data_IF_775176907953
#
_entry.id   IF_775176907953
#
_cell.length_a   1.000
_cell.length_b   1.000
_cell.length_c   1.000
_cell.angle_alpha   90.00
_cell.angle_beta   90.00
_cell.angle_gamma   90.00
#
_symmetry.space_group_name_H-M   'P 1'
#
loop_
_entity.id
_entity.type
_entity.pdbx_description
1 polymer ?
#
# COMPACT_ATOMS: atom_id res chain seq x y z
N UNK A 1 10.81 4.95 0.86
CA UNK A 1 11.23 5.10 0.02
C UNK A 1 11.79 6.85 -0.09
N UNK A 2 13.19 6.72 0.25
CA UNK A 2 13.55 7.83 0.71
C UNK A 2 14.36 8.65 -0.49
N UNK A 3 13.81 9.71 -0.80
CA UNK A 3 13.86 10.73 -1.60
C UNK A 3 13.32 12.14 -1.43
N UNK A 4 13.93 13.16 -1.75
CA UNK A 4 13.30 14.40 -1.43
C UNK A 4 12.43 15.01 -1.83
N UNK A 5 11.66 14.54 -2.24
CA UNK A 5 10.29 14.58 -2.91
C UNK A 5 9.01 14.69 -1.87
N UNK A 6 7.95 14.93 -2.18
CA UNK A 6 6.47 15.20 -1.44
C UNK A 6 6.11 13.31 -1.66
N UNK A 7 7.01 12.50 -0.85
CA UNK A 7 6.86 11.10 -0.53
C UNK A 7 5.90 10.69 0.30
N UNK A 8 5.10 11.57 1.14
CA UNK A 8 4.44 11.04 1.82
C UNK A 8 2.72 10.70 1.43
N UNK A 9 2.31 11.56 0.25
CA UNK A 9 1.25 11.19 -0.54
C UNK A 9 1.06 9.68 -1.19
N UNK A 10 2.43 9.17 -1.21
CA UNK A 10 2.64 7.94 -1.86
C UNK A 10 2.73 6.59 -0.88
N UNK A 11 2.48 6.57 0.55
CA UNK A 11 3.01 5.98 1.51
C UNK A 11 2.21 4.76 1.59
N UNK A 12 0.34 5.34 1.70
CA UNK A 12 -0.77 4.97 1.13
C UNK A 12 -0.52 3.37 0.38
N UNK A 13 -0.62 3.83 -0.56
CA UNK A 13 -0.31 3.22 -2.01
C UNK A 13 0.69 2.37 -2.44
N UNK A 14 2.11 2.84 -1.79
CA UNK A 14 2.77 1.91 -1.62
C UNK A 14 3.05 0.42 -0.80
N UNK A 15 2.21 0.55 0.74
CA UNK A 15 1.77 -0.20 1.59
C UNK A 15 0.75 -1.09 1.13
N UNK A 16 0.05 -0.62 0.06
CA UNK A 16 -0.98 -1.45 -0.91
C UNK A 16 -0.41 -2.29 -1.47
N UNK A 17 0.44 -1.72 -2.21
CA UNK A 17 1.53 -2.57 -3.55
C UNK A 17 2.35 -3.61 -2.95
N UNK A 18 2.71 -3.38 -2.15
CA UNK A 18 3.98 -4.24 -1.41
C UNK A 18 3.48 -5.02 -0.70
N UNK A 19 2.13 -4.93 -0.05
CA UNK A 19 1.50 -6.07 0.36
C UNK A 19 0.57 -7.05 -0.58
N UNK A 20 -0.19 -6.36 -1.63
CA UNK A 20 -0.61 -6.87 -2.46
C UNK A 20 0.44 -8.55 -3.42
N UNK A 21 2.17 -7.64 -3.54
CA UNK A 21 2.86 -8.30 -4.59
C UNK A 21 3.68 -9.52 -3.31
N UNK A 22 3.91 -9.08 -1.97
CA UNK A 22 4.02 -10.34 -1.31
C UNK A 22 2.94 -11.08 -1.08
N UNK A 23 1.63 -10.87 -1.25
CA UNK A 23 0.27 -11.99 -1.26
C UNK A 23 0.61 -13.18 -1.71
N UNK A 24 0.95 -12.18 -3.68
CA UNK A 24 1.17 -12.89 -4.70
C UNK A 24 2.71 -14.22 -4.56
N UNK A 25 3.47 -13.70 -3.98
CA UNK A 25 4.48 -14.72 -4.06
C UNK A 25 4.36 -15.29 -3.20
N UNK A 26 3.78 -15.17 -2.01
CA UNK A 26 3.60 -16.42 -0.89
C UNK A 26 2.64 -17.15 -1.26
N UNK A 27 1.46 -16.83 -2.36
CA UNK A 27 0.52 -17.92 -2.50
C UNK A 27 1.13 -19.01 -4.07
N UNK A 28 2.21 -17.99 -4.49
CA UNK A 28 2.77 -18.49 -5.35
C UNK A 28 4.00 -19.67 -4.84
N UNK A 29 4.25 -18.92 -3.55
CA UNK A 29 5.38 -20.46 -2.92
C UNK A 29 4.76 -21.15 -2.15
N UNK A 30 5.51 -22.93 -2.36
CA UNK A 30 5.27 -24.11 -1.81
C UNK A 30 5.37 -23.53 -0.10
N UNK A 31 4.86 -24.78 0.67
CA UNK A 31 4.94 -24.37 2.20
C UNK A 31 6.49 -24.60 2.69
N UNK A 32 6.81 -25.36 1.76
CA UNK A 32 8.16 -26.04 2.13
C UNK A 32 9.31 -24.99 1.39
N UNK A 33 8.91 -24.17 0.46
CA UNK A 33 10.17 -23.28 0.29
C UNK A 33 10.30 -22.24 1.58
N UNK A 34 12.09 -22.00 2.19
CA UNK A 34 12.49 -21.59 3.26
C UNK A 34 11.65 -19.77 3.19
N UNK A 35 11.41 -19.31 1.92
CA UNK A 35 10.99 -17.90 1.82
C UNK A 35 9.17 -17.79 1.94
N UNK A 36 8.54 -18.79 2.27
CA UNK A 36 7.44 -18.99 2.76
C UNK A 36 7.00 -17.87 4.14
N UNK A 37 7.30 -18.51 4.91
CA UNK A 37 7.36 -17.64 6.54
C UNK A 37 7.67 -16.41 6.47
N UNK A 38 9.19 -15.92 5.69
CA UNK A 38 9.55 -14.85 5.43
C UNK A 38 8.32 -13.96 5.03
N UNK A 39 7.40 -14.15 3.72
CA UNK A 39 6.74 -13.40 2.99
C UNK A 39 5.59 -13.25 4.32
N UNK A 40 5.39 -14.19 5.10
CA UNK A 40 3.61 -14.36 5.78
C UNK A 40 4.43 -13.11 6.95
N UNK A 41 5.85 -13.02 7.01
CA UNK A 41 6.40 -12.10 8.51
C UNK A 41 6.39 -10.87 7.95
N UNK A 42 6.74 -10.78 6.73
CA UNK A 42 6.56 -9.47 5.61
C UNK A 42 4.99 -8.64 5.77
N UNK A 43 4.13 -9.69 5.00
CA UNK A 43 2.91 -8.92 4.97
C UNK A 43 2.47 -8.58 6.53
N UNK A 44 2.81 -9.29 7.29
CA UNK A 44 1.87 -9.10 8.66
C UNK A 44 2.40 -7.52 9.07
N UNK A 45 3.80 -7.61 9.17
CA UNK A 45 4.90 -6.29 9.75
C UNK A 45 4.23 -4.83 8.66
N UNK A 46 4.26 -5.17 7.56
CA UNK A 46 3.62 -4.27 6.88
C UNK A 46 2.01 -3.82 7.17
N UNK A 47 1.18 -4.61 6.84
CA UNK A 47 -0.04 -4.22 7.97
C UNK A 47 -0.34 -3.54 9.15
N UNK A 48 0.86 -3.89 10.05
CA UNK A 48 0.64 -3.20 10.90
C UNK A 48 1.12 -1.67 10.73
N UNK A 49 2.23 -1.39 9.76
CA UNK A 49 2.51 -0.06 9.65
C UNK A 49 1.75 0.32 8.13
N UNK A 50 0.83 -0.22 8.13
CA UNK A 50 -0.28 0.49 7.00
C UNK A 50 -1.36 0.91 7.87
N UNK A 51 -1.88 0.07 9.33
CA UNK A 51 -2.70 0.51 10.18
C UNK A 51 -2.30 1.98 10.65
N UNK A 52 -0.83 2.20 11.45
CA UNK A 52 -0.58 3.40 11.89
C UNK A 52 -0.41 4.27 11.02
N UNK A 53 0.08 4.13 9.60
CA UNK A 53 -0.20 5.18 8.68
C UNK A 53 -1.59 5.62 8.11
N UNK A 54 -2.51 5.05 8.23
CA UNK A 54 -4.41 5.09 8.00
C UNK A 54 -4.30 5.87 9.17
N UNK A 55 -3.79 5.52 9.94
CA UNK A 55 -4.21 6.95 11.40
C UNK A 55 -3.77 7.83 11.59
N UNK A 56 -2.75 8.21 10.97
CA UNK A 56 -1.58 9.63 10.77
C UNK A 56 -2.77 10.58 9.71
N UNK A 57 -3.33 11.47 9.87
CA UNK A 57 -4.23 12.10 8.99
C UNK A 57 -3.52 12.86 8.22
N UNK A 58 -2.00 13.61 8.61
CA UNK A 58 -1.37 14.27 7.30
C UNK A 58 -1.00 13.27 6.23
N UNK A 59 -0.70 11.96 6.58
CA UNK A 59 -0.75 11.15 5.68
C UNK A 59 -1.39 10.67 4.50
N UNK A 60 -3.38 10.72 5.39
CA UNK A 60 -4.59 10.77 4.66
C UNK A 60 -4.33 11.35 4.04
N UNK A 61 -4.66 12.76 4.10
CA UNK A 61 -4.94 13.95 3.31
C UNK A 61 -4.26 14.51 2.32
N UNK A 62 -2.66 14.09 2.55
CA UNK A 62 -1.35 13.90 1.56
C UNK A 62 -1.64 13.27 0.11
N UNK A 63 -2.29 11.76 0.73
CA UNK A 63 -2.78 10.79 -0.46
C UNK A 63 -4.27 11.32 -0.91
N UNK A 64 -4.96 11.37 -0.25
CA UNK A 64 -6.54 12.03 -0.98
C UNK A 64 -6.11 13.32 -2.24
N UNK A 65 -5.30 14.60 -1.38
CA UNK A 65 -5.44 15.79 -2.25
C UNK A 65 -3.98 15.63 -3.44
N UNK A 66 -3.20 14.40 -3.57
CA UNK A 66 -2.85 13.92 -4.60
C UNK A 66 -3.45 14.19 -6.11
N UNK A 67 -2.84 14.73 -6.93
CA UNK A 67 -4.21 15.13 -7.98
C UNK A 67 -4.40 13.43 -8.53
N UNK A 68 -3.33 12.20 -8.59
CA UNK A 68 -3.62 10.95 -9.26
C UNK A 68 -4.84 10.21 -8.81
N UNK A 69 -4.48 10.87 -7.37
CA UNK A 69 -5.45 9.78 -6.67
C UNK A 69 -6.98 10.14 -6.57
N UNK A 70 -6.97 11.86 -6.32
CA UNK A 70 -8.16 12.61 -6.22
C UNK A 70 -8.44 12.63 -7.51
N UNK A 71 -8.03 12.40 -9.05
CA UNK A 71 -9.22 12.14 -10.43
C UNK A 71 -9.48 10.52 -10.31
N UNK A 72 -8.78 9.40 -9.90
CA UNK A 72 -9.16 8.45 -10.10
C UNK A 72 -9.87 7.78 -8.90
N UNK A 73 -10.48 8.66 -7.63
CA UNK A 73 -11.53 8.68 -6.65
C UNK A 73 -12.35 9.61 -7.25
N UNK A 74 -12.06 10.45 -7.75
CA UNK A 74 -14.34 11.02 -8.45
C UNK A 74 -14.39 9.99 -9.81
N UNK A 75 -13.33 9.34 -10.55
CA UNK A 75 -13.81 8.51 -11.52
C UNK A 75 -14.56 7.57 -11.35
N UNK A 76 -14.02 6.92 -9.78
CA UNK A 76 -14.82 5.85 -9.45
C UNK A 76 -15.80 6.10 -8.49
N UNK A 77 -16.14 7.51 -7.86
CA UNK A 77 -17.16 7.69 -7.83
C UNK A 77 -18.46 8.33 -8.31
N UNK A 78 -17.94 8.67 -9.29
CA UNK A 78 -19.47 9.44 -10.69
C UNK A 78 -18.56 8.58 -11.73
N UNK A 79 -18.72 7.28 -12.53
CA UNK A 79 -18.40 6.82 -13.43
C UNK A 79 -19.37 7.51 -14.40
N UNK A 80 -18.67 7.87 -15.79
CA UNK A 80 -19.76 8.42 -16.84
C UNK A 80 -20.92 6.95 -17.09
N UNK A 81 -22.08 7.58 -17.44
CA UNK A 81 -22.65 6.55 -17.61
C UNK A 81 -22.78 5.83 -18.94
#
# INVERSE_FOLDING_TARGET
>A
MEGDGPTGAFVLANYYQAIKDLKKKEEASSRENAFHPMYHKMIKKLEEYQEEALECEALVMATLLHPEFHLRFFAHCWPER
#
